data_IF_925877374684
#
_entry.id   IF_925877374684
#
_cell.length_a   1.000
_cell.length_b   1.000
_cell.length_c   1.000
_cell.angle_alpha   90.00
_cell.angle_beta   90.00
_cell.angle_gamma   90.00
#
_symmetry.space_group_name_H-M   'P 1'
#
loop_
_entity.id
_entity.type
_entity.pdbx_description
1 polymer ?
#
# COMPACT_ATOMS: atom_id res chain seq x y z
N UNK A 1 -5.99 -6.57 35.30
CA UNK A 1 -7.67 -6.82 35.07
C UNK A 1 -8.50 -5.68 34.02
N UNK A 2 -8.61 -5.52 32.82
CA UNK A 2 -9.16 -3.64 32.73
C UNK A 2 -10.53 -4.36 33.21
N UNK A 3 -11.17 -3.07 34.17
CA UNK A 3 -12.57 -3.15 34.97
C UNK A 3 -13.62 -2.36 34.05
N UNK A 4 -13.44 -2.45 32.84
CA UNK A 4 -14.22 -1.88 31.47
C UNK A 4 -15.73 -2.89 31.44
N UNK A 5 -16.74 -1.77 32.11
CA UNK A 5 -17.77 -3.00 31.54
C UNK A 5 -18.29 -3.32 29.92
N UNK A 6 -18.37 -4.52 29.37
CA UNK A 6 -18.18 -4.76 28.16
C UNK A 6 -18.60 -3.55 27.02
N UNK A 7 -18.71 -3.28 26.63
CA UNK A 7 -19.48 -2.11 25.13
C UNK A 7 -19.05 -2.79 23.63
N UNK A 8 -19.63 -2.63 22.86
CA UNK A 8 -19.68 -2.55 22.04
C UNK A 8 -20.17 -1.50 20.61
N UNK A 9 -19.30 -1.40 19.99
CA UNK A 9 -19.83 -0.10 18.79
C UNK A 9 -20.42 -0.18 17.92
N UNK A 10 -21.75 0.43 17.68
CA UNK A 10 -23.02 0.37 16.89
C UNK A 10 -22.74 -0.10 15.45
N UNK A 11 -21.65 1.03 15.18
CA UNK A 11 -21.20 1.03 13.70
C UNK A 11 -20.26 -0.19 13.23
N UNK A 12 -19.28 -0.41 13.96
CA UNK A 12 -17.97 -0.91 13.20
C UNK A 12 -17.55 -2.04 14.31
N UNK A 13 -18.56 -2.41 14.76
CA UNK A 13 -18.80 -3.81 16.13
C UNK A 13 -17.29 -4.01 16.83
N UNK A 14 -16.46 -2.75 16.46
CA UNK A 14 -15.19 -2.44 17.66
C UNK A 14 -15.79 -2.74 19.27
N UNK A 15 -14.69 -3.01 19.78
CA UNK A 15 -15.15 -3.48 21.52
C UNK A 15 -14.27 -3.18 22.64
N UNK A 16 -14.25 -3.14 23.93
CA UNK A 16 -13.41 -2.94 25.17
C UNK A 16 -12.28 -3.46 25.16
N UNK A 17 -12.20 -4.37 23.82
CA UNK A 17 -10.61 -4.73 24.50
C UNK A 17 -9.52 -4.28 23.61
N UNK A 18 -9.97 -2.73 23.00
CA UNK A 18 -9.27 -2.03 22.49
C UNK A 18 -9.61 -1.22 23.57
N UNK A 19 -8.12 -0.92 24.04
CA UNK A 19 -7.75 0.02 25.09
C UNK A 19 -8.03 1.32 24.85
N UNK A 20 -7.95 1.72 24.25
CA UNK A 20 -8.28 3.06 23.45
C UNK A 20 -9.33 3.46 23.12
N UNK A 21 -10.42 2.30 23.35
CA UNK A 21 -12.06 2.78 22.67
C UNK A 21 -12.88 3.82 23.78
N UNK A 22 -13.55 4.81 23.23
CA UNK A 22 -14.19 5.99 24.19
C UNK A 22 -15.61 5.73 22.93
N UNK A 23 -16.80 5.70 23.52
CA UNK A 23 -17.77 5.76 23.18
C UNK A 23 -18.08 6.79 23.15
N UNK A 24 -19.48 7.58 22.23
CA UNK A 24 -19.98 8.77 22.57
C UNK A 24 -21.53 8.65 23.11
N UNK A 25 -22.46 9.25 23.31
CA UNK A 25 -23.69 9.19 24.00
C UNK A 25 -24.69 8.07 23.19
N UNK A 26 -24.58 7.79 21.74
CA UNK A 26 -25.44 7.02 20.65
C UNK A 26 -24.84 5.91 20.76
N UNK A 27 -23.76 5.58 21.60
CA UNK A 27 -22.99 4.21 21.26
C UNK A 27 -21.80 4.13 20.39
N UNK A 28 -21.75 4.92 19.33
CA UNK A 28 -20.70 4.58 18.46
C UNK A 28 -18.92 5.26 19.29
N UNK A 29 -17.91 4.53 18.27
CA UNK A 29 -16.51 4.58 19.12
C UNK A 29 -15.97 5.92 18.19
N UNK A 30 -14.96 6.58 19.21
CA UNK A 30 -13.79 7.23 18.66
C UNK A 30 -13.64 6.84 17.41
N UNK A 31 -13.14 5.74 17.19
CA UNK A 31 -12.02 4.96 15.75
C UNK A 31 -13.21 5.58 14.51
N UNK A 32 -14.56 4.94 14.79
CA UNK A 32 -15.25 5.53 13.11
C UNK A 32 -15.35 6.41 13.58
N UNK A 33 -15.87 7.46 14.37
CA UNK A 33 -15.82 8.63 14.71
C UNK A 33 -14.94 9.85 13.62
N UNK A 34 -13.60 9.19 14.27
CA UNK A 34 -12.63 9.65 13.75
C UNK A 34 -12.15 9.67 12.26
N UNK A 35 -13.02 8.37 11.35
CA UNK A 35 -12.49 8.05 10.28
C UNK A 35 -13.57 8.54 9.66
N UNK A 36 -14.82 9.15 10.06
CA UNK A 36 -15.87 9.49 9.01
C UNK A 36 -15.45 11.09 9.07
N UNK A 37 -14.92 11.83 10.06
CA UNK A 37 -14.24 13.07 10.01
C UNK A 37 -13.47 13.39 9.49
N UNK A 38 -12.48 12.01 8.95
CA UNK A 38 -11.30 12.54 8.30
C UNK A 38 -11.93 12.37 6.44
N UNK A 39 -12.33 11.25 6.29
CA UNK A 39 -12.69 10.54 5.30
C UNK A 39 -13.57 11.56 4.39
N UNK A 40 -14.48 12.54 5.02
CA UNK A 40 -14.89 13.78 4.73
C UNK A 40 -13.89 14.51 4.11
N UNK A 41 -13.22 14.64 4.85
CA UNK A 41 -12.15 15.97 4.52
C UNK A 41 -11.09 15.72 2.88
N UNK A 42 -10.78 14.06 2.98
CA UNK A 42 -10.16 13.81 1.95
C UNK A 42 -10.97 13.06 0.67
N UNK A 43 -11.88 12.66 1.01
CA UNK A 43 -12.81 12.27 0.15
C UNK A 43 -12.97 13.39 -1.48
N UNK A 44 -13.12 12.73 -2.87
CA UNK A 44 -13.53 13.29 -3.78
C UNK A 44 -15.09 14.43 -3.64
N UNK A 45 -14.30 15.78 -3.85
CA UNK A 45 -15.22 16.72 -3.25
C UNK A 45 -15.68 17.35 -5.02
N UNK A 46 -15.97 16.86 -6.13
CA UNK A 46 -16.25 17.03 -7.37
C UNK A 46 -15.16 17.92 -7.74
N UNK A 47 -15.48 19.37 -8.37
CA UNK A 47 -14.32 20.16 -9.44
C UNK A 47 -12.89 20.55 -8.54
N UNK A 48 -13.67 20.64 -7.24
CA UNK A 48 -12.39 20.78 -6.82
C UNK A 48 -10.86 19.70 -6.96
N UNK A 49 -11.47 18.67 -6.71
CA UNK A 49 -10.17 17.12 -6.59
C UNK A 49 -9.83 17.08 -8.17
N UNK A 50 -10.86 17.53 -9.24
CA UNK A 50 -10.78 17.13 -10.61
C UNK A 50 -8.91 18.33 -10.62
N UNK A 51 -9.41 19.55 -10.67
CA UNK A 51 -8.41 20.53 -10.80
C UNK A 51 -7.12 20.46 -9.79
N UNK A 52 -7.36 19.55 -8.78
CA UNK A 52 -5.87 19.03 -7.78
C UNK A 52 -5.38 18.15 -8.70
N UNK A 53 -6.12 16.76 -8.89
CA UNK A 53 -5.58 15.96 -10.18
C UNK A 53 -5.00 16.31 -11.37
N UNK A 54 -6.31 17.56 -12.11
CA UNK A 54 -5.04 17.82 -13.07
C UNK A 54 -3.47 18.84 -12.54
N UNK A 55 -3.50 19.55 -11.62
CA UNK A 55 -2.37 20.31 -10.65
C UNK A 55 -1.49 19.21 -11.07
N UNK A 56 -1.40 18.00 -10.00
CA UNK A 56 -0.58 16.83 -10.06
C UNK A 56 -0.20 16.16 -10.71
N UNK A 57 -1.16 15.90 -11.96
CA UNK A 57 -0.43 15.16 -13.40
C UNK A 57 0.21 15.78 -14.38
N UNK A 58 0.15 17.53 -14.36
CA UNK A 58 1.18 18.43 -15.01
C UNK A 58 2.36 18.57 -14.15
N UNK A 59 1.88 18.27 -12.92
CA UNK A 59 3.24 18.32 -12.26
C UNK A 59 4.67 17.42 -12.75
N UNK A 60 3.52 15.99 -12.37
CA UNK A 60 4.35 14.82 -12.86
C UNK A 60 4.73 14.80 -13.91
N UNK A 61 3.71 14.94 -15.28
CA UNK A 61 4.64 14.98 -16.97
C UNK A 61 5.84 16.05 -16.79
N UNK A 62 5.78 17.30 -16.12
CA UNK A 62 7.31 18.38 -16.29
C UNK A 62 7.82 17.77 -15.60
N UNK A 63 7.99 16.65 -14.97
CA UNK A 63 9.55 16.47 -13.88
C UNK A 63 9.84 15.89 -14.73
N UNK A 64 9.03 14.60 -15.58
CA UNK A 64 10.10 13.69 -16.19
C UNK A 64 10.40 14.06 -17.87
N UNK A 65 10.07 15.36 -18.33
CA UNK A 65 10.65 15.51 -19.40
C UNK A 65 12.27 15.67 -20.23
N UNK A 66 13.07 15.44 -19.24
CA UNK A 66 14.25 15.18 -19.78
C UNK A 66 15.14 14.46 -19.05
N UNK A 67 14.84 13.47 -18.24
CA UNK A 67 15.67 12.40 -17.50
C UNK A 67 14.97 10.80 -18.08
N UNK A 68 13.96 10.06 -18.30
CA UNK A 68 13.42 9.48 -18.31
C UNK A 68 12.03 9.08 -18.97
N UNK A 69 11.99 8.34 -20.03
CA UNK A 69 10.59 8.02 -20.85
C UNK A 69 9.26 8.04 -19.94
N UNK A 70 9.55 7.71 -18.95
CA UNK A 70 8.70 7.59 -17.48
C UNK A 70 8.77 8.49 -16.72
N UNK A 71 7.42 9.25 -16.22
CA UNK A 71 7.26 10.26 -15.20
C UNK A 71 6.83 9.95 -14.14
N UNK A 72 6.55 8.55 -13.56
CA UNK A 72 6.25 8.25 -12.56
C UNK A 72 6.21 6.80 -12.56
N UNK A 73 6.34 6.27 -10.80
CA UNK A 73 6.11 4.87 -10.45
C UNK A 73 4.91 4.61 -10.20
N UNK A 74 4.64 3.19 -10.68
CA UNK A 74 3.33 2.96 -9.73
C UNK A 74 3.24 1.56 -9.00
N UNK A 75 3.64 1.49 -8.01
CA UNK A 75 3.60 -0.23 -7.29
C UNK A 75 2.29 -1.00 -7.66
N UNK A 76 2.29 -2.19 -8.10
CA UNK A 76 1.07 -2.69 -8.41
C UNK A 76 1.56 -4.35 -7.93
N UNK A 77 0.28 -4.50 -7.50
CA UNK A 77 -0.24 -5.75 -6.61
C UNK A 77 -0.83 -6.66 -7.48
N UNK A 78 -1.96 -6.14 -8.64
CA UNK A 78 -2.68 -7.06 -8.87
C UNK A 78 -4.12 -6.94 -8.02
N UNK A 79 -3.96 -6.31 -7.02
CA UNK A 79 -5.38 -6.15 -6.28
C UNK A 79 -5.99 -4.60 -7.01
N UNK A 80 -7.28 -4.96 -6.35
CA UNK A 80 -8.31 -3.19 -7.36
C UNK A 80 -7.57 -2.25 -7.27
N UNK A 81 -6.96 -1.91 -5.81
CA UNK A 81 -6.67 -0.40 -5.84
C UNK A 81 -5.83 -0.10 -6.98
N UNK A 82 -4.82 -0.87 -6.38
CA UNK A 82 -3.68 -0.66 -7.24
C UNK A 82 -3.49 -0.42 -9.28
N UNK A 83 -4.58 -1.34 -9.08
CA UNK A 83 -4.94 -1.75 -10.62
C UNK A 83 -5.63 -0.32 -11.14
N UNK A 84 -6.57 -0.39 -10.40
CA UNK A 84 -7.35 1.27 -10.54
C UNK A 84 -6.30 2.36 -11.07
N UNK A 85 -5.26 2.53 -10.07
CA UNK A 85 -4.71 3.92 -9.88
C UNK A 85 -3.59 3.41 -11.41
N UNK A 86 -3.48 2.19 -11.72
CA UNK A 86 -2.57 2.13 -12.89
C UNK A 86 -3.81 2.83 -14.62
N UNK A 87 -5.17 2.24 -14.32
CA UNK A 87 -6.19 3.06 -15.36
C UNK A 87 -6.54 4.40 -15.18
N UNK A 88 -6.05 4.57 -14.29
CA UNK A 88 -6.51 6.37 -13.84
C UNK A 88 -5.10 7.66 -14.24
N UNK A 89 -4.16 6.75 -14.20
CA UNK A 89 -2.71 7.42 -14.07
C UNK A 89 -2.30 7.48 -16.02
N UNK A 90 -3.17 6.02 -16.63
CA UNK A 90 -2.93 6.25 -18.13
C UNK A 90 -3.69 6.75 -18.91
N UNK A 91 -5.10 6.72 -18.26
CA UNK A 91 -5.98 7.70 -18.77
C UNK A 91 -5.81 9.14 -19.02
N UNK A 92 -5.38 9.52 -17.25
CA UNK A 92 -4.74 11.30 -17.37
C UNK A 92 -3.63 11.41 -17.94
N UNK A 93 -3.16 10.36 -19.20
CA UNK A 93 -1.83 10.25 -20.03
C UNK A 93 -0.51 10.28 -19.09
N UNK A 94 -0.32 9.93 -18.24
CA UNK A 94 0.64 10.02 -17.23
C UNK A 94 1.25 8.88 -18.30
N UNK A 95 3.14 8.12 -18.12
CA UNK A 95 3.60 6.91 -18.49
C UNK A 95 4.29 6.84 -17.75
N UNK A 96 4.17 5.94 -16.75
CA UNK A 96 4.44 4.86 -15.82
C UNK A 96 4.93 3.62 -15.81
N UNK A 97 5.87 3.59 -14.85
CA UNK A 97 6.50 2.04 -14.94
C UNK A 97 5.94 1.39 -13.59
N UNK A 98 5.21 -0.11 -13.99
CA UNK A 98 4.80 -0.41 -13.42
C UNK A 98 5.92 -0.92 -12.24
N UNK A 99 5.91 -1.15 -11.46
CA UNK A 99 6.93 -1.81 -10.46
C UNK A 99 6.15 -2.93 -9.55
N UNK A 100 6.27 -3.96 -9.83
CA UNK A 100 5.92 -5.20 -8.29
C UNK A 100 7.10 -5.60 -7.88
N UNK A 101 6.47 -5.59 -6.43
CA UNK A 101 8.06 -6.40 -5.31
C UNK A 101 7.20 -7.57 -4.86
N UNK A 102 8.26 -8.88 -5.65
CA UNK A 102 7.68 -10.14 -5.67
C UNK A 102 8.69 -10.66 -4.35
N UNK A 103 7.87 -11.04 -3.36
CA UNK A 103 8.35 -11.87 -1.95
C UNK A 103 8.05 -13.02 -1.77
N UNK A 104 7.71 -13.67 -3.23
CA UNK A 104 7.46 -15.40 -3.84
C UNK A 104 5.65 -15.74 -2.99
N UNK A 105 5.35 -14.94 -2.35
CA UNK A 105 3.35 -15.14 -2.40
C UNK A 105 2.56 -14.99 -3.35
N UNK A 106 2.76 -14.27 -4.31
CA UNK A 106 2.05 -14.05 -5.20
C UNK A 106 1.06 -15.06 -6.00
N UNK A 107 -0.28 -15.14 -5.83
CA UNK A 107 -1.36 -16.01 -6.31
C UNK A 107 -1.49 -16.00 -7.67
N UNK A 108 -1.66 -17.06 -8.34
CA UNK A 108 -2.16 -16.75 -9.79
C UNK A 108 -3.17 -16.07 -10.68
N UNK A 109 -4.06 -16.02 -9.69
CA UNK A 109 -5.02 -14.50 -10.35
C UNK A 109 -3.85 -12.89 -9.99
N UNK A 110 -3.30 -12.94 -9.04
CA UNK A 110 -2.91 -11.55 -9.01
C UNK A 110 -1.81 -11.29 -10.14
N UNK A 111 -1.03 -12.43 -10.49
CA UNK A 111 -0.13 -12.09 -11.44
C UNK A 111 -0.57 -12.13 -13.16
N UNK A 112 -1.89 -13.07 -13.05
CA UNK A 112 -2.59 -12.60 -14.49
C UNK A 112 -2.86 -11.32 -14.59
N UNK A 113 -3.73 -10.52 -13.23
CA UNK A 113 -3.93 -9.67 -13.24
C UNK A 113 -2.93 -8.25 -13.68
N UNK A 114 -1.73 -8.79 -13.02
CA UNK A 114 -0.63 -7.56 -13.40
C UNK A 114 -0.05 -7.63 -14.93
N UNK A 115 -0.49 -9.10 -15.32
CA UNK A 115 -0.13 -9.15 -17.28
C UNK A 115 -1.03 -8.51 -17.39
N UNK A 116 -2.30 -8.77 -17.45
CA UNK A 116 -3.39 -8.18 -18.41
C UNK A 116 -3.04 -6.44 -18.38
N UNK A 117 -3.43 -5.96 -16.87
CA UNK A 117 -3.24 -4.88 -16.76
C UNK A 117 -1.79 -4.14 -17.67
N UNK A 118 -0.43 -4.59 -17.10
CA UNK A 118 0.85 -3.96 -18.09
C UNK A 118 -0.04 -3.99 -19.93
N UNK A 119 0.09 -5.33 -20.07
CA UNK A 119 -0.79 -5.70 -21.68
C UNK A 119 -1.65 -4.99 -22.51
N UNK A 120 -2.46 -4.31 -21.84
CA UNK A 120 -3.66 -3.49 -22.51
C UNK A 120 -3.75 -2.16 -22.18
N UNK A 121 -2.95 -1.98 -20.86
CA UNK A 121 -2.59 -0.47 -20.52
C UNK A 121 -1.21 -0.23 -21.52
N UNK A 122 -0.55 -0.98 -22.17
CA UNK A 122 0.56 -0.98 -22.88
C UNK A 122 1.30 -0.08 -21.56
N UNK A 123 1.51 -0.78 -20.69
CA UNK A 123 2.62 0.20 -20.10
C UNK A 123 4.05 -0.84 -19.36
N UNK A 124 4.87 -0.11 -19.69
CA UNK A 124 6.08 -1.21 -19.25
C UNK A 124 5.76 -1.41 -17.50
N UNK A 125 6.37 -2.89 -17.43
CA UNK A 125 6.16 -3.19 -15.77
C UNK A 125 7.86 -4.25 -16.09
N UNK A 126 8.11 -4.08 -14.92
CA UNK A 126 9.41 -4.67 -13.85
C UNK A 126 8.89 -5.06 -12.53
N UNK A 127 9.67 -6.13 -12.42
CA UNK A 127 9.67 -6.89 -10.90
C UNK A 127 10.78 -6.73 -10.43
N UNK A 128 10.71 -6.42 -9.01
CA UNK A 128 11.83 -6.43 -8.14
C UNK A 128 11.54 -7.54 -7.00
N UNK A 129 12.45 -8.70 -7.79
CA UNK A 129 12.24 -9.72 -7.11
C UNK A 129 13.26 -9.66 -5.50
N UNK A 130 12.36 -10.26 -4.44
CA UNK A 130 13.21 -10.47 -3.28
C UNK A 130 14.53 -11.52 -3.03
N UNK A 131 15.11 -11.50 -2.65
CA UNK A 131 16.28 -12.48 -2.38
C UNK A 131 15.17 -13.86 -1.41
N UNK A 132 15.09 -14.68 -1.82
CA UNK A 132 14.36 -15.82 -1.23
C UNK A 132 14.25 -16.49 0.22
N UNK A 133 15.48 -16.51 0.11
CA UNK A 133 16.34 -17.04 1.11
C UNK A 133 16.71 -16.35 2.34
N UNK A 134 16.83 -14.72 2.27
CA UNK A 134 16.49 -13.66 3.33
C UNK A 134 15.08 -13.78 3.66
N UNK A 135 14.28 -13.88 2.74
CA UNK A 135 12.59 -13.06 2.99
C UNK A 135 12.08 -14.50 3.61
N UNK A 136 12.15 -15.28 3.02
CA UNK A 136 11.92 -16.77 3.88
C UNK A 136 12.12 -16.76 5.69
N UNK A 137 13.56 -16.89 5.85
CA UNK A 137 13.89 -16.81 7.36
C UNK A 137 13.59 -15.73 7.82
N UNK A 138 13.06 -14.10 7.25
CA UNK A 138 13.28 -13.07 8.20
C UNK A 138 11.50 -13.03 8.58
N UNK A 139 10.88 -14.17 7.61
CA UNK A 139 9.06 -13.79 7.86
C UNK A 139 9.32 -15.20 8.89
N UNK A 140 9.76 -16.44 8.98
CA UNK A 140 9.86 -17.25 9.69
C UNK A 140 10.58 -17.05 11.12
N UNK A 141 11.21 -15.84 11.48
CA UNK A 141 11.72 -15.33 12.55
C UNK A 141 10.70 -14.05 12.73
N UNK A 142 9.87 -13.68 12.10
CA UNK A 142 8.64 -12.86 12.79
C UNK A 142 7.80 -13.98 13.18
N UNK A 143 7.04 -15.11 12.68
CA UNK A 143 6.08 -16.09 13.06
C UNK A 143 6.46 -16.35 14.51
N UNK A 144 8.05 -16.84 14.46
CA UNK A 144 9.01 -17.68 16.17
C UNK A 144 8.48 -16.68 17.36
N UNK A 145 8.74 -14.77 16.79
CA UNK A 145 8.65 -14.02 17.65
C UNK A 145 7.51 -13.90 17.86
N UNK A 146 6.01 -14.39 17.80
CA UNK A 146 4.87 -14.51 18.02
C UNK A 146 4.31 -12.88 17.92
N UNK A 147 4.95 -11.91 17.50
CA UNK A 147 4.74 -10.27 17.14
C UNK A 147 2.86 -10.31 16.18
N UNK A 148 2.38 -9.10 17.15
CA UNK A 148 0.95 -9.12 15.89
C UNK A 148 0.82 -8.77 14.79
N UNK A 149 2.50 -7.85 14.04
CA UNK A 149 2.15 -7.81 12.51
C UNK A 149 3.38 -8.54 11.61
N UNK A 150 2.66 -10.11 11.58
CA UNK A 150 3.37 -11.05 11.03
C UNK A 150 4.27 -10.38 9.41
N UNK A 151 3.49 -9.59 8.87
CA UNK A 151 3.56 -8.94 7.62
C UNK A 151 4.29 -7.81 7.96
N UNK A 152 5.09 -7.25 8.42
CA UNK A 152 6.00 -6.09 8.68
C UNK A 152 7.13 -6.08 7.88
N UNK A 153 7.58 -7.71 7.24
CA UNK A 153 8.64 -7.91 6.44
C UNK A 153 8.06 -7.63 5.30
N UNK A 154 7.07 -7.62 4.70
CA UNK A 154 6.62 -7.15 3.55
C UNK A 154 6.21 -5.74 3.27
N UNK A 155 5.90 -5.37 4.99
CA UNK A 155 5.20 -3.96 4.50
C UNK A 155 6.45 -2.73 4.41
N UNK A 156 7.75 -3.28 4.93
CA UNK A 156 8.72 -2.09 4.64
C UNK A 156 9.57 -2.47 3.36
N UNK A 157 9.50 -3.97 3.34
CA UNK A 157 10.18 -4.56 1.54
C UNK A 157 9.27 -3.54 0.34
N UNK A 158 8.00 -3.09 0.24
CA UNK A 158 7.26 -3.12 -0.88
C UNK A 158 7.80 -1.28 -0.39
N UNK A 159 7.68 -0.76 0.14
CA UNK A 159 8.25 1.09 0.04
C UNK A 159 9.95 0.75 -0.75
N UNK A 160 10.57 0.07 0.36
CA UNK A 160 12.37 -0.25 0.17
C UNK A 160 12.45 -0.68 -1.79
N UNK A 161 11.79 -1.65 -2.43
CA UNK A 161 11.79 -1.91 -4.05
C UNK A 161 10.78 -0.93 -4.45
N UNK A 162 9.88 -0.16 -4.24
CA UNK A 162 9.38 0.85 -5.20
C UNK A 162 10.78 2.28 -5.26
N UNK A 163 11.03 2.98 -3.71
CA UNK A 163 12.40 3.98 -3.91
C UNK A 163 13.48 3.70 -4.48
N UNK A 164 14.20 2.01 -4.03
CA UNK A 164 15.09 2.06 -5.01
C UNK A 164 14.83 1.88 -6.57
N UNK A 165 13.77 1.39 -7.11
CA UNK A 165 13.53 1.33 -8.16
C UNK A 165 12.82 2.81 -9.10
N UNK A 166 12.45 3.52 -8.14
CA UNK A 166 12.47 5.17 -8.55
C UNK A 166 13.80 5.95 -8.75
N UNK A 167 14.28 5.94 -7.70
CA UNK A 167 16.11 6.49 -8.13
C UNK A 167 17.11 5.96 -8.63
N UNK A 168 16.85 4.62 -9.14
CA UNK A 168 17.70 4.02 -10.57
C UNK A 168 17.00 4.35 -12.04
N UNK A 169 15.95 4.46 -11.76
CA UNK A 169 15.28 5.26 -12.85
C UNK A 169 15.12 7.35 -12.99
N UNK A 170 15.96 7.62 -11.68
CA UNK A 170 15.67 9.02 -11.94
C UNK A 170 14.28 9.48 -11.49
N UNK A 171 13.41 9.10 -11.25
CA UNK A 171 11.53 9.41 -11.11
C UNK A 171 11.86 9.76 -10.09
N UNK A 172 10.55 11.46 -9.92
CA UNK A 172 10.69 11.41 -8.52
C UNK A 172 8.98 11.25 -8.04
N UNK A 173 8.03 10.89 -8.50
CA UNK A 173 6.63 10.44 -8.66
C UNK A 173 6.66 8.76 -8.22
N UNK A 174 5.80 8.36 -7.18
CA UNK A 174 5.36 7.08 -6.92
C UNK A 174 3.87 7.39 -6.43
N UNK A 175 2.86 6.30 -7.65
CA UNK A 175 1.66 6.75 -7.32
C UNK A 175 1.27 5.22 -6.39
N UNK A 176 0.83 5.41 -4.80
CA UNK A 176 0.11 4.81 -4.47
C UNK A 176 -1.51 4.34 -5.03
N UNK A 177 -1.60 2.65 -4.57
CA UNK A 177 -3.21 2.90 -4.62
C UNK A 177 -3.99 2.52 -3.57
N UNK A 178 -3.07 2.96 -2.33
CA UNK A 178 -3.40 3.34 -0.76
C UNK A 178 -5.04 4.25 -0.92
N UNK A 179 -5.34 4.50 -0.41
CA UNK A 179 -6.37 5.41 -0.55
C UNK A 179 -7.67 6.04 0.94
N UNK A 180 -8.10 6.73 1.22
CA UNK A 180 -8.77 6.68 2.51
C UNK A 180 -9.89 5.93 2.64
N UNK A 181 -10.45 5.51 1.38
CA UNK A 181 -11.92 5.29 1.30
C UNK A 181 -12.31 3.44 1.90
N UNK A 182 -10.92 3.06 1.95
CA UNK A 182 -10.57 1.36 1.74
C UNK A 182 -9.82 1.58 3.48
N UNK A 183 -9.33 2.65 4.45
CA UNK A 183 -8.21 2.60 5.15
C UNK A 183 -8.84 2.97 6.15
N UNK A 184 -9.56 2.31 7.20
CA UNK A 184 -9.62 3.06 8.48
C UNK A 184 -10.65 2.62 9.51
N UNK A 185 -9.58 2.68 10.91
CA UNK A 185 -10.44 2.35 12.02
C UNK A 185 -9.75 1.72 12.93
N UNK A 186 -8.67 0.92 13.02
CA UNK A 186 -7.71 0.15 13.78
C UNK A 186 -7.05 1.14 14.90
N UNK A 187 -7.01 0.68 15.91
CA UNK A 187 -6.31 1.43 17.28
C UNK A 187 -4.69 1.00 16.84
N UNK A 188 -4.23 2.63 16.97
CA UNK A 188 -2.85 2.57 17.28
C UNK A 188 -1.59 1.75 17.89
N UNK A 189 -2.78 1.44 18.78
CA UNK A 189 -1.67 0.42 20.10
C UNK A 189 -1.90 -0.96 19.68
N UNK A 190 -2.58 -1.62 18.56
CA UNK A 190 -2.65 -2.77 17.97
C UNK A 190 -1.82 -2.70 16.87
N UNK A 191 -0.78 -1.86 16.57
CA UNK A 191 0.22 -1.70 15.33
C UNK A 191 1.58 -0.91 15.88
N UNK A 192 2.20 -2.21 15.47
CA UNK A 192 3.77 -1.75 15.93
C UNK A 192 4.73 -0.65 14.32
N UNK A 193 5.49 0.27 15.02
CA UNK A 193 6.02 0.85 13.21
C UNK A 193 6.84 0.35 12.76
N UNK A 194 6.38 -0.41 11.71
CA UNK A 194 7.10 -0.70 10.92
C UNK A 194 8.19 -0.60 10.13
N UNK A 195 8.97 1.09 10.38
CA UNK A 195 9.83 1.74 10.02
C UNK A 195 11.32 1.66 11.05
N UNK A 196 11.09 1.00 12.38
CA UNK A 196 11.44 0.44 13.10
C UNK A 196 12.30 -0.38 12.53
N UNK A 197 13.33 -0.18 11.79
CA UNK A 197 14.53 -1.50 11.47
C UNK A 197 15.26 -1.90 12.74
N UNK A 198 15.56 -1.21 13.98
CA UNK A 198 16.19 -2.14 14.79
C UNK A 198 14.98 -3.47 15.39
N UNK A 199 14.11 -3.09 15.40
CA UNK A 199 13.34 -3.63 15.67
C UNK A 199 13.08 -5.18 15.01
N UNK A 200 13.11 -4.53 13.42
CA UNK A 200 13.30 -6.10 12.39
C UNK A 200 14.50 -6.82 13.04
N UNK A 201 15.78 -6.00 12.84
CA UNK A 201 17.30 -6.47 12.82
C UNK A 201 17.13 -7.61 14.27
N UNK A 202 16.01 -6.71 15.44
CA UNK A 202 16.52 -7.51 16.56
C UNK A 202 15.92 -8.86 16.33
N UNK A 203 14.66 -8.89 16.07
CA UNK A 203 13.73 -10.20 15.72
C UNK A 203 14.76 -11.14 14.91
N UNK A 204 15.38 -10.64 13.79
CA UNK A 204 16.40 -10.93 13.15
C UNK A 204 17.55 -11.96 13.39
N UNK A 205 18.11 -11.13 14.30
CA UNK A 205 19.11 -11.96 15.13
C UNK A 205 18.51 -13.07 15.96
N UNK A 206 17.14 -12.63 16.39
CA UNK A 206 17.23 -13.42 17.72
C UNK A 206 16.69 -14.86 17.12
N UNK A 207 15.78 -14.98 16.41
CA UNK A 207 15.46 -15.88 15.78
C UNK A 207 15.43 -16.12 14.20
N UNK A 208 16.26 -15.60 13.33
CA UNK A 208 16.54 -15.64 12.51
C UNK A 208 17.90 -16.74 12.32
N UNK A 209 18.27 -16.88 10.84
CA UNK A 209 19.57 -17.89 10.76
C UNK A 209 20.21 -17.41 9.73
N UNK A 210 19.57 -15.95 8.94
CA UNK A 210 20.84 -15.53 7.60
C UNK A 210 20.93 -14.06 7.75
N UNK A 211 21.71 -13.32 7.21
CA UNK A 211 22.04 -12.13 7.33
C UNK A 211 21.27 -11.26 6.06
N UNK A 212 20.42 -10.48 6.52
CA UNK A 212 19.67 -9.61 5.28
C UNK A 212 20.88 -8.76 4.63
N UNK A 213 21.24 -9.50 3.70
CA UNK A 213 21.99 -7.75 3.03
C UNK A 213 21.39 -7.57 1.97
N UNK A 214 20.62 -8.29 1.19
CA UNK A 214 20.12 -7.97 -0.07
C UNK A 214 18.32 -7.00 0.21
N UNK A 215 18.14 -7.49 0.88
CA UNK A 215 16.54 -6.77 1.36
C UNK A 215 16.62 -5.32 1.68
N UNK A 216 15.48 -4.99 0.78
CA UNK A 216 15.28 -3.81 0.85
C UNK A 216 14.81 -3.28 1.96
N UNK A 217 15.24 -2.55 3.13
CA UNK A 217 14.75 -2.26 4.23
C UNK A 217 14.53 -0.70 3.99
N UNK A 218 13.31 -0.31 4.38
CA UNK A 218 12.64 1.57 4.52
C UNK A 218 12.68 2.31 5.86
N UNK A 219 13.61 2.36 6.26
CA UNK A 219 13.20 2.96 7.52
C UNK A 219 13.30 4.56 7.34
N UNK A 220 13.34 4.81 8.59
CA UNK A 220 13.33 6.94 8.74
C UNK A 220 14.60 7.72 8.15
N UNK A 221 15.44 6.39 8.19
CA UNK A 221 16.86 6.95 7.25
C UNK A 221 16.84 6.85 5.73
N UNK A 222 16.34 6.08 5.35
CA UNK A 222 16.26 5.67 3.92
C UNK A 222 15.14 6.71 3.32
N UNK A 223 14.17 6.95 4.03
CA UNK A 223 12.84 7.82 3.94
C UNK A 223 13.47 8.94 3.66
N UNK A 224 13.82 9.62 4.52
CA UNK A 224 14.73 10.86 4.88
C UNK A 224 15.82 11.25 3.56
N UNK A 225 16.31 10.01 3.45
CA UNK A 225 17.39 10.37 1.70
C UNK A 225 16.77 10.16 0.93
N UNK A 226 15.56 9.16 0.35
CA UNK A 226 15.14 9.28 -0.34
C UNK A 226 13.80 10.77 -1.14
N UNK A 227 13.43 11.24 0.23
CA UNK A 227 12.41 12.41 0.05
C UNK A 227 13.49 13.78 0.21
N UNK A 228 14.67 13.67 0.68
CA UNK A 228 15.61 15.02 0.67
C UNK A 228 16.38 14.89 -0.62
N UNK A 229 17.18 14.01 -0.75
CA UNK A 229 18.35 13.98 -1.52
C UNK A 229 17.56 13.71 -2.87
N UNK A 230 16.74 12.70 -3.18
CA UNK A 230 16.55 12.11 -4.27
C UNK A 230 14.97 12.81 -4.73
N UNK A 231 14.36 13.63 -3.89
CA UNK A 231 13.29 14.14 -4.04
C UNK A 231 11.89 13.71 -4.39
N UNK A 232 12.01 12.05 -3.86
CA UNK A 232 10.87 11.34 -4.07
C UNK A 232 9.73 11.43 -3.60
N UNK A 233 8.80 11.53 -3.78
CA UNK A 233 7.26 11.91 -3.71
C UNK A 233 6.03 10.84 -4.15
N UNK A 234 5.34 10.35 -2.43
CA UNK A 234 4.29 9.83 -2.82
C UNK A 234 3.34 10.28 -3.02
N UNK A 235 2.32 9.82 -4.25
CA UNK A 235 0.93 10.26 -4.30
C UNK A 235 -0.04 9.47 -4.66
N UNK A 236 -1.07 9.32 -3.82
CA UNK A 236 -2.43 8.63 -3.68
C UNK A 236 -3.25 9.49 -4.12
N UNK A 237 -3.37 9.08 -5.69
CA UNK A 237 -4.01 9.68 -6.72
C UNK A 237 -5.88 9.45 -6.22
N UNK A 238 -5.98 8.43 -5.91
CA UNK A 238 -7.62 7.64 -5.66
C UNK A 238 -8.14 8.66 -4.69
N UNK A 239 -8.06 9.07 -4.18
CA UNK A 239 -8.61 10.32 -3.06
C UNK A 239 -8.66 11.65 -3.93
N UNK A 240 -8.42 11.73 -5.46
CA UNK A 240 -8.73 12.88 -6.37
C UNK A 240 -10.28 12.18 -7.35
N UNK A 241 -10.63 11.29 -7.01
CA UNK A 241 -11.21 10.68 -8.09
C UNK A 241 -12.20 10.34 -7.43
N UNK A 242 -13.55 10.25 -8.01
CA UNK A 242 -15.02 9.65 -6.99
C UNK A 242 -14.73 7.91 -7.09
N UNK A 243 -14.15 7.41 -6.61
CA UNK A 243 -13.17 6.03 -6.18
C UNK A 243 -14.80 5.43 -5.07
N UNK A 244 -15.22 4.22 -6.19
CA UNK A 244 -16.03 3.61 -5.59
C UNK A 244 -15.77 1.65 -5.58
N UNK A 245 -15.12 1.08 -5.08
CA UNK A 245 -14.76 -0.28 -5.04
C UNK A 245 -15.56 -1.17 -6.00
N UNK A 246 -16.35 -1.34 -5.80
CA UNK A 246 -17.29 -2.14 -6.52
C UNK A 246 -17.54 -1.52 -8.15
N UNK A 247 -17.58 0.17 -8.10
CA UNK A 247 -17.30 0.66 -9.97
C UNK A 247 -16.29 -0.04 -10.43
N UNK A 248 -15.06 0.06 -9.52
CA UNK A 248 -13.87 0.34 -10.33
C UNK A 248 -13.21 -1.41 -10.20
N UNK A 249 -14.02 -2.68 -9.87
CA UNK A 249 -13.82 -3.54 -9.87
C UNK A 249 -14.62 -3.95 -11.07
N UNK A 250 -15.62 -3.26 -11.79
CA UNK A 250 -16.53 -3.89 -12.68
C UNK A 250 -15.86 -3.17 -14.16
N UNK A 251 -15.38 -2.33 -13.58
CA UNK A 251 -14.96 -1.74 -14.88
C UNK A 251 -13.04 -1.95 -15.21
N UNK A 252 -11.93 -2.77 -14.32
CA UNK A 252 -11.56 -3.72 -14.20
C UNK A 252 -11.45 -4.60 -14.93
N UNK A 253 -12.70 -5.28 -14.45
CA UNK A 253 -12.98 -6.53 -15.66
C UNK A 253 -13.08 -6.43 -16.70
N UNK A 254 -14.33 -5.64 -16.93
CA UNK A 254 -14.52 -5.07 -18.17
C UNK A 254 -13.89 -4.54 -19.41
N UNK A 255 -12.62 -3.39 -19.19
CA UNK A 255 -11.69 -2.80 -19.72
C UNK A 255 -10.55 -3.86 -20.07
N UNK A 256 -9.99 -4.20 -18.79
CA UNK A 256 -8.48 -4.62 -18.34
C UNK A 256 -8.63 -6.57 -18.02
N UNK A 257 -9.55 -7.34 -18.15
CA UNK A 257 -9.73 -8.54 -18.28
C UNK A 257 -9.25 -8.78 -16.53
N UNK A 258 -9.19 -8.01 -15.28
CA UNK A 258 -9.21 -8.29 -14.26
C UNK A 258 -9.80 -9.24 -13.74
N UNK A 259 -9.64 -9.95 -13.12
CA UNK A 259 -10.51 -10.83 -12.04
C UNK A 259 -10.13 -10.74 -10.72
N UNK A 260 -11.47 -10.91 -9.90
CA UNK A 260 -11.64 -11.41 -8.40
C UNK A 260 -11.28 -11.92 -7.76
N UNK A 261 -10.30 -12.14 -6.77
CA UNK A 261 -9.39 -12.91 -6.06
C UNK A 261 -9.88 -13.66 -5.17
N UNK A 262 -11.19 -13.38 -5.15
CA UNK A 262 -11.86 -13.71 -3.79
C UNK A 262 -11.46 -13.30 -2.23
N UNK A 263 -11.14 -12.38 -2.01
CA UNK A 263 -11.04 -11.66 -0.79
C UNK A 263 -10.29 -10.24 -1.00
N UNK A 264 -10.09 -8.79 0.35
CA UNK A 264 -9.58 -8.37 0.27
C UNK A 264 -7.70 -7.98 -0.26
N UNK A 265 -6.84 -9.48 0.60
CA UNK A 265 -5.93 -9.36 0.40
C UNK A 265 -5.50 -10.77 0.22
N UNK A 266 -5.72 -11.55 -0.68
CA UNK A 266 -5.79 -12.64 -1.38
C UNK A 266 -5.07 -12.54 -2.74
N UNK A 267 -4.73 -11.26 -3.12
CA UNK A 267 -3.58 -11.40 -3.99
C UNK A 267 -2.09 -11.47 -3.62
N UNK A 268 -2.08 -12.67 -2.43
CA UNK A 268 -0.78 -12.73 -1.32
C UNK A 268 -1.60 -14.55 -1.12
N UNK A 269 -0.85 -15.35 -1.17
CA UNK A 269 -1.08 -16.37 -0.50
C UNK A 269 -1.03 -16.42 1.23
N UNK A 270 0.14 -15.94 1.46
CA UNK A 270 0.84 -15.59 2.53
C UNK A 270 -0.64 -15.02 3.60
N UNK A 271 -0.76 -13.84 2.99
CA UNK A 271 -1.69 -12.21 3.91
C UNK A 271 -2.58 -13.39 3.99
N UNK A 272 -3.76 -14.13 2.92
CA UNK A 272 -4.80 -14.77 3.12
C UNK A 272 -4.58 -16.18 3.67
N UNK A 273 -3.51 -16.65 4.11
CA UNK A 273 -3.81 -17.80 5.39
C UNK A 273 -3.66 -16.84 6.59
N UNK A 274 -3.12 -15.60 7.23
CA UNK A 274 -3.07 -14.80 8.48
C UNK A 274 -4.54 -14.14 8.64
N UNK A 275 -5.05 -13.96 7.90
CA UNK A 275 -6.22 -12.66 7.93
C UNK A 275 -7.69 -13.33 6.87
#
# INVERSE_FOLDING_TARGET
MNTTEYRQCNRCVMDTSDVDIVFDEHGNCNHCNNYLNQSVKVAYQGEWSDNQLKKIVNTIKNSGRNKSHYNCIIGISGGVDSSYAAYIAKKNGLSPLLVHMDNGWNSETSAKNMKNIANILGIDYQCYVLDWEEFKDLQLAFLRASTPEIETPTDIAIPGALHLVAAQYGIKYIISGGNYANEGILPKTWHYNRKDIKFIKHIQKKFGTRKLKKFPFFGWKEETYYKLVKGIRIIYMLNYVPYIKDDAMHLLEKELGWKYYGGKHYESKYTGFVQ
#
